data_IF_756201278382
#
_entry.id   IF_756201278382
#
_cell.length_a   1.000
_cell.length_b   1.000
_cell.length_c   1.000
_cell.angle_alpha   90.00
_cell.angle_beta   90.00
_cell.angle_gamma   90.00
#
_symmetry.space_group_name_H-M   'P 1'
#
loop_
_entity.id
_entity.type
_entity.pdbx_description
1 polymer ?
#
# COMPACT_ATOMS: atom_id res chain seq x y z
N UNK A 1 37.05 -16.22 -9.97
CA UNK A 1 36.21 -15.40 -11.41
C UNK A 1 35.27 -15.02 -10.56
N UNK A 2 34.68 -13.53 -9.91
CA UNK A 2 33.67 -12.77 -9.03
C UNK A 2 33.03 -12.46 -10.22
N UNK A 3 31.70 -13.42 -10.00
CA UNK A 3 30.78 -13.27 -10.99
C UNK A 3 30.22 -11.63 -10.79
N UNK A 4 29.72 -11.52 -11.82
CA UNK A 4 29.13 -10.18 -11.71
C UNK A 4 28.19 -10.07 -11.08
N UNK A 5 27.35 -9.56 -9.77
CA UNK A 5 26.05 -9.30 -9.13
C UNK A 5 25.59 -8.48 -10.33
N UNK A 6 24.26 -8.80 -10.98
CA UNK A 6 23.75 -8.13 -12.46
C UNK A 6 23.18 -7.36 -11.24
N UNK A 7 23.34 -5.82 -11.23
CA UNK A 7 22.64 -4.70 -10.65
C UNK A 7 20.87 -5.40 -11.32
N UNK A 8 20.93 -5.13 -9.81
CA UNK A 8 18.87 -5.67 -9.86
C UNK A 8 18.31 -4.50 -10.25
N UNK A 9 18.21 -4.16 -11.30
CA UNK A 9 17.13 -3.44 -11.79
C UNK A 9 16.34 -2.43 -10.84
N UNK A 10 15.97 -1.85 -9.97
CA UNK A 10 15.07 -1.23 -9.30
C UNK A 10 13.85 -1.33 -9.66
N UNK A 11 12.50 -1.42 -8.92
CA UNK A 11 11.26 -1.18 -9.55
C UNK A 11 10.72 0.14 -9.94
N UNK A 12 11.55 1.13 -8.99
CA UNK A 12 11.21 2.87 -9.31
C UNK A 12 11.89 2.62 -10.71
N UNK A 13 12.64 2.50 -10.97
CA UNK A 13 13.27 2.55 -12.56
C UNK A 13 12.58 2.23 -13.31
N UNK A 14 12.19 0.85 -13.43
CA UNK A 14 10.95 -0.04 -14.02
C UNK A 14 9.96 0.74 -14.68
N UNK A 15 9.46 1.10 -13.68
CA UNK A 15 8.23 2.01 -13.73
C UNK A 15 8.85 3.78 -14.45
N UNK A 16 9.68 4.22 -14.13
CA UNK A 16 9.99 5.14 -14.93
C UNK A 16 10.05 5.25 -15.82
N UNK A 17 10.28 4.16 -16.43
CA UNK A 17 10.55 3.89 -18.05
C UNK A 17 9.10 3.48 -18.39
N UNK A 18 7.89 3.44 -18.05
CA UNK A 18 6.53 3.13 -18.48
C UNK A 18 5.69 4.75 -18.18
N UNK A 19 5.87 4.83 -17.14
CA UNK A 19 5.27 6.63 -16.41
C UNK A 19 5.76 7.46 -16.22
N UNK A 20 6.03 8.79 -16.23
CA UNK A 20 6.55 9.53 -15.41
C UNK A 20 6.68 10.18 -14.32
N UNK A 21 6.85 8.64 -13.23
CA UNK A 21 7.08 9.14 -12.01
C UNK A 21 8.08 9.92 -11.54
N UNK A 22 7.19 11.24 -10.87
CA UNK A 22 8.10 12.62 -10.57
C UNK A 22 8.53 12.13 -9.18
N UNK A 23 9.64 12.85 -8.66
CA UNK A 23 9.53 12.86 -7.04
C UNK A 23 8.55 13.20 -5.96
N UNK A 24 8.24 12.65 -4.95
CA UNK A 24 7.24 13.08 -4.06
C UNK A 24 8.08 13.14 -2.84
N UNK A 25 7.42 13.69 -2.08
CA UNK A 25 7.97 13.67 -0.40
C UNK A 25 7.17 12.14 -0.15
N UNK A 26 6.49 11.80 -0.24
CA UNK A 26 5.78 10.65 0.17
C UNK A 26 6.63 9.28 -0.23
N UNK A 27 7.17 9.53 -1.51
CA UNK A 27 8.13 8.49 -1.43
C UNK A 27 8.93 8.12 -0.28
N UNK A 28 9.49 8.81 0.23
CA UNK A 28 10.22 8.63 1.58
C UNK A 28 10.01 8.59 2.91
N UNK A 29 8.83 9.00 2.75
CA UNK A 29 7.83 8.75 4.18
C UNK A 29 7.48 7.27 4.40
N UNK A 30 7.42 7.30 5.95
CA UNK A 30 7.48 5.85 6.65
C UNK A 30 6.10 5.25 5.79
N UNK A 31 6.41 3.81 5.83
CA UNK A 31 4.69 2.94 5.84
C UNK A 31 4.68 2.57 7.18
N UNK A 32 3.79 3.22 7.30
CA UNK A 32 3.37 2.82 9.53
C UNK A 32 2.63 1.18 9.33
N UNK A 33 3.04 1.35 10.07
CA UNK A 33 2.49 -0.13 11.10
C UNK A 33 1.32 0.41 11.53
N UNK A 34 0.08 -0.86 11.50
CA UNK A 34 -1.26 -0.16 12.37
C UNK A 34 -0.97 0.53 14.09
N UNK A 35 0.21 -0.46 14.65
CA UNK A 35 -0.23 -0.46 16.02
C UNK A 35 0.86 1.14 16.21
N UNK A 36 1.14 1.97 15.33
CA UNK A 36 2.01 3.48 15.54
C UNK A 36 0.75 4.26 14.85
N UNK A 37 -0.31 3.91 14.65
CA UNK A 37 -1.91 4.46 14.98
C UNK A 37 -1.69 5.02 16.41
N UNK A 38 -1.36 6.45 16.85
CA UNK A 38 -2.37 6.83 18.11
C UNK A 38 -3.26 6.74 18.96
N UNK A 39 -3.33 5.74 19.71
CA UNK A 39 -4.60 5.23 20.71
C UNK A 39 -4.88 4.31 19.66
N UNK A 40 -4.21 3.28 18.94
CA UNK A 40 -4.69 2.33 18.37
C UNK A 40 -5.67 1.04 19.06
N UNK A 41 -5.35 0.52 20.20
CA UNK A 41 -5.57 -0.58 21.30
C UNK A 41 -7.39 0.37 21.61
N UNK A 42 -7.84 1.45 21.16
CA UNK A 42 -9.06 1.80 21.83
C UNK A 42 -9.88 2.09 20.38
N UNK A 43 -9.31 1.28 18.80
CA UNK A 43 -10.07 1.16 17.73
C UNK A 43 -10.72 -0.22 17.82
N UNK A 44 -12.31 -0.12 17.90
CA UNK A 44 -12.53 -1.26 18.12
C UNK A 44 -13.11 -2.32 16.84
N UNK A 45 -12.88 -3.87 17.03
CA UNK A 45 -12.93 -4.87 16.36
C UNK A 45 -14.46 -5.09 15.66
N UNK A 46 -15.20 -5.04 17.27
CA UNK A 46 -16.82 -4.97 17.68
C UNK A 46 -17.63 -4.29 17.09
N UNK A 47 -17.01 -3.15 16.65
CA UNK A 47 -17.76 -2.21 16.21
C UNK A 47 -17.04 -1.67 14.07
N UNK A 48 -16.81 -3.24 13.78
CA UNK A 48 -16.21 -2.47 12.64
C UNK A 48 -17.09 -2.71 11.40
N UNK A 49 -17.61 -2.01 10.15
CA UNK A 49 -17.96 -1.34 9.00
C UNK A 49 -17.41 -2.00 8.24
N UNK A 50 -18.20 -3.12 7.48
CA UNK A 50 -17.52 -3.22 5.74
C UNK A 50 -18.43 -3.01 4.96
N UNK A 51 -17.73 -1.82 3.90
CA UNK A 51 -18.72 -1.43 2.96
C UNK A 51 -17.92 -1.30 1.73
N UNK A 52 -18.05 -1.36 0.34
CA UNK A 52 -17.14 -0.98 -0.85
C UNK A 52 -17.37 0.75 -0.89
N UNK A 53 -16.23 1.61 -1.31
CA UNK A 53 -15.61 2.70 -1.04
C UNK A 53 -15.12 3.03 -2.25
N UNK A 54 -15.00 4.22 -2.44
CA UNK A 54 -13.82 5.02 -3.13
C UNK A 54 -13.15 6.16 -2.58
N UNK A 55 -11.63 5.57 -2.66
CA UNK A 55 -10.32 6.54 -1.39
C UNK A 55 -9.42 6.88 -2.76
N UNK A 56 -8.92 7.92 -2.25
CA UNK A 56 -7.39 8.48 -3.04
C UNK A 56 -6.01 7.02 -2.50
N UNK A 57 -5.55 6.61 -3.35
CA UNK A 57 -4.19 5.57 -2.91
C UNK A 57 -3.25 6.57 -1.90
N UNK A 58 -3.52 7.93 -2.23
CA UNK A 58 -2.48 9.36 -1.22
C UNK A 58 -2.66 9.00 0.24
N UNK A 59 -3.97 8.62 0.85
CA UNK A 59 -4.74 8.61 1.42
C UNK A 59 -4.11 7.22 2.61
N UNK A 60 -3.40 6.30 1.87
CA UNK A 60 -3.02 4.93 2.56
C UNK A 60 -1.82 5.12 2.89
N UNK A 61 -1.38 5.53 4.40
CA UNK A 61 -0.86 5.46 4.69
C UNK A 61 0.35 4.04 5.06
N UNK A 62 0.10 2.78 5.27
CA UNK A 62 0.62 1.68 5.56
C UNK A 62 -0.12 0.47 4.95
N UNK A 63 0.31 -0.75 5.74
CA UNK A 63 0.37 -2.07 5.18
C UNK A 63 0.04 -2.75 6.33
N UNK A 64 -0.80 -3.82 6.35
CA UNK A 64 -1.49 -4.49 7.24
C UNK A 64 -0.39 -5.70 7.57
N UNK A 65 -0.11 -6.43 6.41
CA UNK A 65 0.72 -7.35 6.14
C UNK A 65 2.18 -7.06 6.71
N UNK A 66 2.61 -6.37 7.28
CA UNK A 66 4.09 -5.83 7.98
C UNK A 66 4.77 -6.75 8.00
N UNK A 67 4.42 -7.80 8.46
CA UNK A 67 5.31 -9.34 8.72
C UNK A 67 6.35 -9.57 7.75
N UNK A 68 6.22 -8.65 6.01
CA UNK A 68 6.46 -9.57 5.09
C UNK A 68 7.87 -8.03 4.57
N UNK A 69 7.60 -7.25 4.86
CA UNK A 69 8.34 -6.27 4.42
C UNK A 69 8.92 -5.18 5.28
N UNK A 70 8.11 -4.64 6.55
CA UNK A 70 7.99 -3.31 7.30
C UNK A 70 7.98 -4.02 9.11
N UNK A 71 8.42 -5.32 9.14
CA UNK A 71 8.25 -6.18 10.52
C UNK A 71 9.44 -5.64 11.58
N UNK A 72 10.81 -5.58 11.10
CA UNK A 72 11.91 -5.71 11.77
C UNK A 72 12.28 -4.50 11.40
N UNK A 73 12.30 -3.32 10.50
CA UNK A 73 12.64 -2.20 10.49
C UNK A 73 11.91 -1.25 9.67
N UNK A 74 11.58 0.09 9.93
CA UNK A 74 11.03 0.83 8.82
C UNK A 74 11.41 1.05 8.06
N UNK A 75 10.53 1.11 6.78
CA UNK A 75 10.31 1.50 5.31
C UNK A 75 9.83 2.74 5.00
N UNK A 76 10.86 2.95 4.22
CA UNK A 76 10.14 3.79 2.96
C UNK A 76 9.13 3.15 2.06
N UNK A 77 8.14 4.12 1.18
CA UNK A 77 7.19 4.01 -0.08
C UNK A 77 8.23 3.64 -1.10
N UNK A 78 9.01 3.95 -0.88
CA UNK A 78 10.74 3.50 -2.72
C UNK A 78 10.70 1.83 -1.72
N UNK A 79 11.14 2.21 -0.81
CA UNK A 79 11.38 0.56 0.10
C UNK A 79 10.85 -0.50 -0.32
N UNK A 80 9.24 -0.37 0.07
CA UNK A 80 8.41 -1.02 -0.39
C UNK A 80 8.24 -1.65 -1.40
N UNK A 81 8.29 -0.62 -2.48
CA UNK A 81 8.12 -0.83 -3.80
C UNK A 81 8.97 -1.85 -4.29
N UNK A 82 10.55 -1.43 -4.04
CA UNK A 82 11.41 -2.29 -4.92
C UNK A 82 11.71 -3.73 -4.13
N UNK A 83 10.63 -3.64 -2.64
CA UNK A 83 10.71 -5.29 -2.27
C UNK A 83 9.33 -6.02 -2.55
N UNK A 84 8.57 -5.45 -2.90
CA UNK A 84 7.27 -6.22 -3.78
C UNK A 84 7.64 -7.57 -3.75
N UNK A 85 7.36 -8.66 -3.38
CA UNK A 85 8.01 -10.07 -3.56
C UNK A 85 7.06 -10.41 -5.52
N UNK A 86 6.00 -10.39 -5.69
CA UNK A 86 5.42 -11.02 -7.11
C UNK A 86 5.80 -9.72 -8.34
N UNK A 87 6.67 -8.69 -7.73
CA UNK A 87 6.23 -7.06 -8.86
C UNK A 87 7.56 -7.92 -9.93
N UNK A 88 7.90 -8.86 -10.03
CA UNK A 88 8.13 -9.27 -11.24
C UNK A 88 7.67 -9.98 -11.96
N UNK A 89 6.00 -10.55 -11.47
CA UNK A 89 5.56 -11.41 -12.44
C UNK A 89 4.86 -10.29 -13.41
N UNK A 90 5.00 -8.68 -13.07
CA UNK A 90 4.27 -7.61 -14.19
C UNK A 90 5.27 -6.83 -14.74
N UNK A 91 6.71 -7.31 -14.18
CA UNK A 91 7.62 -6.77 -15.05
C UNK A 91 7.67 -7.09 -16.27
N UNK A 92 7.06 -7.00 -17.41
CA UNK A 92 7.00 -7.66 -19.16
C UNK A 92 7.43 -6.44 -19.73
N UNK A 93 8.52 -6.80 -20.79
CA UNK A 93 9.11 -5.91 -21.28
C UNK A 93 8.36 -5.08 -22.37
N UNK A 94 7.20 -5.04 -22.56
CA UNK A 94 6.14 -4.70 -23.44
C UNK A 94 4.84 -3.82 -22.78
N UNK A 95 4.83 -3.87 -21.55
CA UNK A 95 3.36 -3.26 -20.44
C UNK A 95 3.65 -1.96 -21.00
N UNK A 96 2.65 -1.71 -21.11
CA UNK A 96 1.89 0.13 -21.19
C UNK A 96 1.78 0.39 -20.11
N UNK A 97 1.56 1.82 -20.08
CA UNK A 97 0.97 2.29 -19.09
C UNK A 97 -0.37 2.47 -18.53
N UNK A 98 -1.49 1.93 -19.93
CA UNK A 98 -2.59 1.14 -19.71
C UNK A 98 -2.92 0.24 -19.33
N UNK A 99 -2.25 -1.04 -19.21
CA UNK A 99 -2.60 -2.24 -18.98
C UNK A 99 -1.93 -2.07 -17.49
N UNK A 100 -0.81 -1.26 -17.14
CA UNK A 100 -0.24 -1.37 -15.87
C UNK A 100 -1.31 -0.79 -14.53
N UNK A 101 -1.92 0.57 -15.39
CA UNK A 101 -3.29 0.92 -14.71
C UNK A 101 -4.50 -0.20 -14.59
N UNK A 102 -4.66 -0.57 -15.45
CA UNK A 102 -5.44 -1.74 -15.64
C UNK A 102 -5.34 -3.13 -14.64
N UNK A 103 -3.66 -3.73 -14.30
CA UNK A 103 -3.84 -4.56 -13.64
C UNK A 103 -3.86 -3.86 -12.17
N UNK A 104 -3.54 -2.79 -12.11
CA UNK A 104 -3.19 -1.58 -10.80
C UNK A 104 -5.04 -1.93 -10.09
N UNK A 105 -5.84 -1.94 -10.90
CA UNK A 105 -7.57 -1.58 -11.01
C UNK A 105 -8.69 -3.01 -11.02
N UNK A 106 -7.70 -3.87 -11.27
CA UNK A 106 -7.76 -5.21 -11.60
C UNK A 106 -8.48 -5.62 -9.82
N UNK A 107 -9.98 -6.72 -9.99
CA UNK A 107 -9.59 -7.55 -8.70
C UNK A 107 -9.67 -8.61 -8.48
N UNK A 108 -8.66 -9.38 -10.00
CA UNK A 108 -8.59 -10.60 -10.03
C UNK A 108 -9.46 -11.65 -9.47
N UNK A 109 -8.58 -12.24 -8.45
CA UNK A 109 -9.37 -13.84 -7.48
C UNK A 109 -9.67 -12.62 -5.95
N UNK A 110 -8.95 -11.52 -5.43
CA UNK A 110 -9.09 -10.94 -4.09
C UNK A 110 -9.28 -9.40 -4.40
N UNK A 111 -10.41 -9.04 -3.60
CA UNK A 111 -10.64 -7.72 -3.37
C UNK A 111 -9.61 -6.93 -3.14
N UNK A 112 -9.33 -5.66 -3.53
CA UNK A 112 -8.58 -4.72 -2.57
C UNK A 112 -9.08 -4.02 -1.86
N UNK A 113 -8.95 -4.87 -0.40
CA UNK A 113 -8.96 -4.25 0.84
C UNK A 113 -8.43 -3.70 1.84
N UNK A 114 -9.13 -2.16 2.43
CA UNK A 114 -8.29 -1.56 3.42
C UNK A 114 -9.25 -1.22 5.24
N UNK A 115 -8.05 -1.46 5.91
CA UNK A 115 -8.75 -0.95 6.81
C UNK A 115 -8.59 0.69 7.25
N UNK A 116 -9.65 1.19 7.53
CA UNK A 116 -9.69 2.76 8.23
C UNK A 116 -10.08 3.07 10.04
N UNK A 117 -8.78 3.97 10.40
CA UNK A 117 -8.59 3.77 11.36
C UNK A 117 -8.83 5.63 11.49
N UNK A 118 -10.22 5.90 11.86
CA UNK A 118 -9.95 7.86 11.42
C UNK A 118 -10.22 8.16 10.35
N UNK A 119 -9.21 9.22 9.66
CA UNK A 119 -8.97 9.16 8.25
C UNK A 119 -7.63 8.32 7.95
N UNK A 120 -7.11 7.34 8.43
CA UNK A 120 -5.96 6.55 7.90
C UNK A 120 -6.59 5.40 7.51
N UNK A 121 -5.63 4.98 6.27
CA UNK A 121 -6.18 3.63 5.41
C UNK A 121 -5.08 2.89 5.48
N UNK A 122 -4.85 1.72 6.09
CA UNK A 122 -3.79 0.36 5.52
C UNK A 122 -4.39 -0.20 4.75
N UNK A 123 -3.84 -0.69 3.76
CA UNK A 123 -3.86 -1.98 2.81
C UNK A 123 -3.63 -3.07 3.57
N UNK A 124 -4.89 -4.43 3.74
CA UNK A 124 -5.18 -5.59 4.14
C UNK A 124 -4.60 -6.55 2.75
N UNK A 125 -5.26 -6.30 1.76
CA UNK A 125 -5.36 -7.55 0.37
C UNK A 125 -5.21 -6.69 -0.60
N UNK A 126 -4.31 -7.08 -1.63
CA UNK A 126 -3.99 -6.45 -2.59
C UNK A 126 -3.01 -5.35 -2.36
N UNK A 127 -1.86 -5.37 -1.76
CA UNK A 127 -1.05 -4.37 -1.38
C UNK A 127 0.04 -4.01 -2.46
N UNK A 128 0.03 -4.98 -3.67
CA UNK A 128 1.36 -4.86 -4.74
C UNK A 128 0.23 -3.70 -5.44
N UNK A 129 -1.03 -3.84 -5.72
CA UNK A 129 -1.56 -3.37 -6.36
C UNK A 129 -1.90 -1.86 -6.32
N UNK A 130 -2.00 -2.18 -4.63
CA UNK A 130 -2.24 -0.53 -3.78
C UNK A 130 -1.03 0.27 -3.94
N UNK A 131 -0.06 -0.05 -4.13
CA UNK A 131 1.45 0.22 -3.98
C UNK A 131 1.12 0.76 -5.22
N UNK A 132 1.21 0.34 -6.25
CA UNK A 132 0.94 0.88 -7.80
C UNK A 132 0.72 2.03 -8.41
N UNK A 133 -0.80 1.35 -7.32
CA UNK A 133 -2.27 2.54 -8.35
C UNK A 133 -1.75 4.01 -7.17
N UNK A 134 -0.73 3.87 -6.03
CA UNK A 134 -0.22 5.16 -4.98
C UNK A 134 0.95 5.52 -6.36
N UNK A 135 1.77 4.90 -6.74
CA UNK A 135 2.85 5.26 -7.55
C UNK A 135 2.23 6.07 -9.11
N UNK A 136 1.62 5.12 -9.70
CA UNK A 136 0.48 5.59 -10.88
C UNK A 136 0.01 7.03 -10.63
N UNK A 137 -0.30 7.31 -9.44
CA UNK A 137 -0.79 8.73 -8.91
C UNK A 137 -2.40 8.90 -9.74
N UNK A 138 -2.81 7.74 -9.32
CA UNK A 138 -4.29 7.24 -9.21
C UNK A 138 -5.01 8.42 -8.32
N UNK A 139 -6.07 9.10 -8.80
CA UNK A 139 -6.94 9.65 -8.21
C UNK A 139 -7.98 9.29 -7.12
N UNK A 140 -8.48 8.31 -7.77
CA UNK A 140 -9.45 7.02 -7.22
C UNK A 140 -9.02 5.44 -7.09
N UNK A 141 -9.42 5.21 -6.29
CA UNK A 141 -9.52 3.40 -6.38
C UNK A 141 -10.83 3.17 -5.48
N UNK A 142 -11.49 2.29 -6.00
CA UNK A 142 -12.81 1.33 -5.80
C UNK A 142 -11.92 0.12 -4.66
N UNK A 143 -12.52 0.60 -3.26
CA UNK A 143 -11.74 -0.65 -2.29
C UNK A 143 -13.35 -0.94 -1.63
N UNK A 144 -12.63 -2.63 -1.44
CA UNK A 144 -13.39 -2.91 0.19
C UNK A 144 -12.61 -2.16 1.67
N UNK A 145 -13.56 -1.91 2.53
CA UNK A 145 -13.21 -0.70 3.43
C UNK A 145 -13.74 -1.82 4.91
N UNK A 146 -13.14 -1.75 5.80
CA UNK A 146 -13.26 -2.19 7.14
C UNK A 146 -12.59 -1.38 8.03
N UNK A 147 -13.86 -0.41 8.45
CA UNK A 147 -13.88 0.59 9.36
C UNK A 147 -14.10 0.60 10.60
N UNK A 148 -12.99 0.73 11.24
CA UNK A 148 -12.64 0.54 12.94
C UNK A 148 -13.09 1.60 13.50
N UNK A 149 -14.33 1.83 14.74
CA UNK A 149 -14.42 3.01 15.55
C UNK A 149 -13.73 2.74 16.88
N UNK A 150 -13.04 4.13 16.82
CA UNK A 150 -12.56 4.78 17.89
C UNK A 150 -14.01 4.41 19.13
N UNK A 151 -13.42 4.04 20.06
CA UNK A 151 -14.12 3.67 21.42
C UNK A 151 -13.78 4.90 22.33
N UNK A 152 -14.51 5.69 22.16
CA UNK A 152 -14.90 6.88 22.75
C UNK A 152 -14.79 6.63 24.97
N UNK A 153 -15.63 5.71 25.05
CA UNK A 153 -16.25 5.30 26.62
C UNK A 153 -14.70 4.41 27.01
N UNK A 154 -14.29 3.76 26.04
CA UNK A 154 -12.55 2.94 26.56
C UNK A 154 -12.15 3.81 26.72
N UNK A 155 -11.37 4.64 26.16
CA UNK A 155 -10.47 5.82 25.95
C UNK A 155 -10.40 6.34 27.26
N UNK A 156 -11.71 7.14 27.43
CA UNK A 156 -12.03 8.00 28.79
C UNK A 156 -11.88 7.27 30.51
N UNK A 157 -12.09 5.75 30.09
CA UNK A 157 -11.86 5.12 30.98
C UNK A 157 -10.32 4.66 31.70
N UNK A 158 -9.63 5.16 30.57
CA UNK A 158 -8.34 4.66 31.06
C UNK A 158 -7.36 5.32 31.22
#
# INVERSE_FOLDING_TARGET
MKSMVESKQSNLDWLKKRCPIRPKKWHTEKVLRINEIENYRFYSRNSTKTYRGIISPLDIKGIQYAYAYNDESDITWIDLLNNLKRFKDIRHSNMTHEELIEHAQSDYNESRTVSKFGSLYFTTTGQHRMTLCKFLDLEKVTVQINEYTFDQEKFNAY
#
